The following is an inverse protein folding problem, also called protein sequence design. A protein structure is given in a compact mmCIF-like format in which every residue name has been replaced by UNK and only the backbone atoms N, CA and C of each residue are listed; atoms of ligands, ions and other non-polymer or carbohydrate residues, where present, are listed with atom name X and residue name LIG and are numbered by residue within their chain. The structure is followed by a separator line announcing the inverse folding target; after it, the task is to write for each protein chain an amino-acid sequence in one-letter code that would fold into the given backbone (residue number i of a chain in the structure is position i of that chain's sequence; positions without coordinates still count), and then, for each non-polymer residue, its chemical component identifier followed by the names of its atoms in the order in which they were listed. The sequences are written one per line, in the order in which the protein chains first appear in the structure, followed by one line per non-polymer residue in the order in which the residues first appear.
data_IF_824985378807
#
_entry.id   IF_824985378807
#
_cell.length_a   1.000
_cell.length_b   1.000
_cell.length_c   1.000
_cell.angle_alpha   90.00
_cell.angle_beta   90.00
_cell.angle_gamma   90.00
#
_symmetry.space_group_name_H-M   'P 1'
#
loop_
_entity.id
_entity.type
_entity.pdbx_description
1 polymer ?
#
# COMPACT_ATOMS: atom_id res chain seq x y z
N UNK A 1 -8.60 -28.02 -31.19
CA UNK A 1 -8.25 -27.12 -31.01
C UNK A 1 -7.28 -26.09 -29.08
N UNK A 2 -6.05 -25.94 -29.69
CA UNK A 2 -5.76 -25.86 -27.91
C UNK A 2 -5.51 -24.54 -27.26
N UNK A 3 -6.66 -24.19 -26.69
CA UNK A 3 -6.27 -22.98 -25.98
C UNK A 3 -5.54 -23.01 -24.73
N UNK A 4 -4.09 -22.06 -25.11
CA UNK A 4 -3.23 -21.42 -24.24
C UNK A 4 -3.99 -20.51 -23.32
N UNK A 5 -4.10 -20.96 -21.92
CA UNK A 5 -3.81 -20.28 -21.29
C UNK A 5 -2.85 -19.57 -20.66
N UNK A 6 -2.49 -18.77 -21.18
CA UNK A 6 -1.21 -17.71 -20.87
C UNK A 6 -1.75 -17.03 -19.41
N UNK A 7 -0.72 -17.05 -18.43
CA UNK A 7 -0.88 -16.41 -17.40
C UNK A 7 -0.10 -14.35 -17.58
N UNK A 8 -1.87 -13.92 -18.04
CA UNK A 8 -1.22 -12.81 -18.35
C UNK A 8 -1.02 -11.57 -16.84
N UNK A 9 0.16 -11.34 -16.72
CA UNK A 9 0.13 -10.26 -15.40
C UNK A 9 -0.25 -8.93 -16.04
N UNK A 10 -1.69 -8.52 -15.61
CA UNK A 10 -1.76 -7.37 -15.68
C UNK A 10 -1.86 -6.18 -15.07
N UNK A 11 -0.38 -5.34 -15.44
CA UNK A 11 -0.19 -4.03 -15.06
C UNK A 11 -1.35 -3.16 -15.21
N UNK A 12 -2.38 -3.21 -13.88
CA UNK A 12 -3.22 -1.83 -13.96
C UNK A 12 -2.89 -0.58 -13.69
N UNK A 13 -2.52 -0.16 -14.21
CA UNK A 13 -2.05 1.63 -14.26
C UNK A 13 -3.36 2.24 -14.55
N UNK A 14 -4.07 2.44 -12.74
CA UNK A 14 -5.12 3.37 -12.96
C UNK A 14 -4.49 4.68 -13.31
N UNK A 15 -5.20 5.37 -13.79
CA UNK A 15 -5.08 6.70 -14.69
C UNK A 15 -6.02 7.86 -13.65
N UNK A 16 -5.95 8.00 -12.60
CA UNK A 16 -7.09 8.73 -12.08
C UNK A 16 -7.63 10.22 -12.45
N UNK A 17 -8.40 9.94 -13.39
CA UNK A 17 -8.97 11.40 -13.78
C UNK A 17 -10.44 11.31 -13.45
N UNK A 18 -10.57 12.35 -12.22
CA UNK A 18 -11.57 12.42 -11.54
C UNK A 18 -12.37 14.00 -12.17
N UNK A 19 -13.28 13.86 -12.90
CA UNK A 19 -14.11 14.80 -13.64
C UNK A 19 -14.69 15.96 -12.34
N UNK A 20 -14.40 17.28 -12.53
CA UNK A 20 -15.07 18.28 -11.68
C UNK A 20 -14.68 19.15 -12.80
N UNK A 21 -15.71 19.93 -13.69
CA UNK A 21 -16.33 21.36 -14.24
C UNK A 21 -15.29 22.59 -13.78
N UNK A 22 -14.21 22.92 -14.63
CA UNK A 22 -13.65 24.12 -14.42
C UNK A 22 -12.81 23.99 -15.79
N UNK A 23 -12.97 24.62 -17.07
CA UNK A 23 -12.52 25.18 -17.95
C UNK A 23 -11.35 25.54 -17.75
N UNK A 24 -9.69 24.95 -17.90
CA UNK A 24 -8.55 25.35 -17.89
C UNK A 24 -8.38 25.32 -19.57
N UNK A 25 -8.53 26.12 -20.08
CA UNK A 25 -7.44 26.45 -21.40
C UNK A 25 -5.66 25.29 -21.57
N UNK A 26 -5.37 24.41 -21.37
CA UNK A 26 -4.53 24.16 -21.89
C UNK A 26 -3.41 24.45 -22.67
N UNK A 27 -3.47 25.45 -22.90
CA UNK A 27 -2.39 25.74 -23.93
C UNK A 27 -0.99 25.38 -24.76
N UNK A 28 -1.35 24.09 -25.41
CA UNK A 28 0.72 23.47 -25.74
C UNK A 28 0.91 24.12 -26.03
N UNK A 29 2.39 24.46 -25.47
CA UNK A 29 3.52 25.35 -26.35
C UNK A 29 3.89 24.02 -27.23
N UNK A 30 4.25 24.29 -28.18
CA UNK A 30 5.01 23.37 -29.63
C UNK A 30 6.61 23.11 -29.05
N UNK A 31 7.06 21.83 -29.64
CA UNK A 31 8.05 21.37 -29.04
C UNK A 31 9.12 22.16 -29.51
N UNK A 32 10.06 22.64 -28.42
CA UNK A 32 11.20 23.31 -28.83
C UNK A 32 12.25 22.70 -29.69
N UNK A 33 12.60 22.27 -30.48
CA UNK A 33 13.80 21.80 -31.31
C UNK A 33 15.33 21.75 -30.59
N UNK A 34 15.59 21.13 -29.74
CA UNK A 34 16.95 20.59 -29.75
C UNK A 34 17.94 19.91 -30.32
N UNK A 35 18.59 20.59 -31.68
CA UNK A 35 19.95 20.45 -31.52
C UNK A 35 20.72 18.76 -31.49
N UNK A 36 20.49 18.08 -32.39
CA UNK A 36 21.36 17.09 -32.75
C UNK A 36 23.20 17.50 -32.52
N UNK A 37 23.92 17.08 -31.55
CA UNK A 37 25.08 17.01 -32.09
C UNK A 37 25.49 15.98 -32.31
N UNK A 38 26.29 15.48 -33.42
CA UNK A 38 26.96 14.89 -33.70
C UNK A 38 28.16 14.74 -33.46
N UNK A 39 29.30 13.15 -33.69
CA UNK A 39 30.80 13.13 -33.66
C UNK A 39 31.12 12.94 -32.38
N UNK A 40 31.46 11.53 -32.22
CA UNK A 40 32.73 11.09 -31.95
C UNK A 40 32.58 9.20 -31.97
N UNK A 41 33.09 9.03 -32.92
CA UNK A 41 33.86 7.83 -33.65
C UNK A 41 34.27 7.10 -32.50
N UNK A 42 33.81 6.20 -31.86
CA UNK A 42 33.93 5.27 -31.09
C UNK A 42 34.47 3.87 -31.54
N UNK A 43 35.55 3.51 -31.90
CA UNK A 43 36.44 2.65 -32.65
C UNK A 43 35.88 1.24 -31.60
N UNK A 44 35.13 -0.06 -31.71
CA UNK A 44 34.45 -0.45 -31.27
C UNK A 44 35.16 -1.76 -31.78
N UNK A 45 36.10 -2.09 -30.46
CA UNK A 45 36.86 -3.24 -30.42
C UNK A 45 36.07 -4.44 -30.47
N UNK A 46 35.90 -5.04 -31.44
CA UNK A 46 35.44 -6.36 -31.79
C UNK A 46 35.42 -7.44 -30.49
N UNK A 47 34.61 -7.45 -29.87
CA UNK A 47 34.43 -8.54 -28.41
C UNK A 47 34.30 -9.60 -29.10
N UNK A 48 35.34 -10.43 -29.15
CA UNK A 48 34.94 -11.84 -29.70
C UNK A 48 33.74 -12.84 -29.03
N UNK A 49 33.11 -12.97 -30.46
CA UNK A 49 31.18 -13.71 -30.46
C UNK A 49 31.13 -14.63 -29.41
N UNK A 50 30.53 -14.07 -28.41
CA UNK A 50 29.92 -15.50 -27.76
C UNK A 50 30.10 -16.94 -28.07
N UNK A 51 31.22 -18.10 -28.33
CA UNK A 51 30.81 -19.34 -28.42
C UNK A 51 29.55 -19.53 -28.62
N UNK A 52 29.17 -20.20 -29.49
CA UNK A 52 27.63 -20.60 -29.88
C UNK A 52 27.05 -21.17 -28.66
N UNK A 53 25.89 -21.34 -28.34
CA UNK A 53 25.31 -21.90 -27.45
C UNK A 53 25.37 -23.49 -27.94
N UNK A 54 26.08 -23.91 -26.59
CA UNK A 54 26.10 -25.54 -26.60
C UNK A 54 24.83 -25.95 -26.63
N UNK A 55 24.40 -27.08 -27.68
CA UNK A 55 22.82 -27.28 -27.94
C UNK A 55 22.20 -27.84 -26.54
N UNK A 56 20.76 -27.58 -26.08
CA UNK A 56 20.74 -27.67 -24.73
C UNK A 56 20.32 -28.87 -24.86
N UNK A 57 20.93 -30.18 -24.29
CA UNK A 57 20.33 -31.03 -23.94
C UNK A 57 19.88 -31.45 -22.67
N UNK A 58 18.69 -30.40 -22.70
CA UNK A 58 18.04 -30.54 -21.65
C UNK A 58 16.67 -31.43 -22.13
N UNK A 59 16.94 -32.71 -22.47
CA UNK A 59 15.39 -33.25 -22.58
C UNK A 59 14.78 -33.59 -21.41
N UNK A 60 13.70 -32.07 -21.50
CA UNK A 60 13.00 -32.22 -20.18
C UNK A 60 11.75 -33.10 -20.40
N UNK A 61 11.57 -34.19 -19.85
CA UNK A 61 11.46 -34.94 -19.60
C UNK A 61 9.98 -34.92 -18.67
N UNK A 62 9.08 -34.92 -20.04
CA UNK A 62 7.55 -34.44 -19.46
C UNK A 62 7.03 -36.24 -18.80
N UNK A 63 6.61 -35.76 -17.74
CA UNK A 63 6.37 -36.57 -16.89
C UNK A 63 4.37 -36.82 -17.20
N UNK A 64 3.98 -38.25 -17.68
CA UNK A 64 2.88 -38.23 -17.71
C UNK A 64 2.02 -38.88 -16.62
N UNK A 65 1.15 -38.12 -16.31
CA UNK A 65 0.08 -38.41 -15.36
C UNK A 65 -1.07 -38.64 -15.11
N UNK A 66 -2.03 -39.63 -14.13
CA UNK A 66 -3.17 -39.71 -14.85
C UNK A 66 -4.10 -38.43 -13.61
N UNK A 67 -5.54 -38.57 -14.10
CA UNK A 67 -6.52 -37.98 -13.46
C UNK A 67 -6.59 -38.60 -11.67
N UNK A 68 -6.03 -40.07 -11.74
CA UNK A 68 -5.91 -40.34 -9.71
C UNK A 68 -4.91 -39.26 -9.24
N UNK A 69 -3.62 -39.35 -10.44
CA UNK A 69 -2.32 -39.03 -9.79
C UNK A 69 -2.75 -37.61 -9.38
N UNK A 70 -3.21 -36.49 -10.27
CA UNK A 70 -3.63 -34.78 -9.99
C UNK A 70 -5.00 -35.03 -8.66
N UNK A 71 -5.89 -35.90 -8.41
CA UNK A 71 -6.52 -35.86 -6.89
C UNK A 71 -5.71 -36.35 -5.49
N UNK A 72 -4.51 -37.66 -6.24
CA UNK A 72 -4.11 -37.87 -4.78
C UNK A 72 -3.25 -36.61 -4.66
N UNK A 73 -2.02 -35.69 -5.71
CA UNK A 73 -1.84 -34.66 -5.28
C UNK A 73 -1.95 -33.22 -4.80
N UNK A 74 -3.28 -33.14 -5.21
CA UNK A 74 -4.81 -32.37 -4.54
C UNK A 74 -5.08 -32.65 -2.90
N UNK A 75 -5.30 -34.12 -3.03
CA UNK A 75 -5.25 -34.62 -1.10
C UNK A 75 -3.97 -34.41 -0.55
N UNK A 76 -2.74 -34.26 -0.95
CA UNK A 76 -1.56 -34.50 0.04
C UNK A 76 -1.64 -32.69 0.19
N UNK A 77 -2.34 -31.86 -0.44
CA UNK A 77 -2.16 -30.23 0.46
C UNK A 77 -3.24 -30.74 1.25
N UNK A 78 -4.11 -31.17 1.67
CA UNK A 78 -5.20 -31.63 2.89
C UNK A 78 -6.38 -30.57 2.46
N UNK A 79 -7.36 -30.48 3.38
CA UNK A 79 -8.64 -30.07 3.34
C UNK A 79 -8.72 -28.78 2.65
N UNK A 80 -8.08 -27.76 3.47
CA UNK A 80 -8.30 -26.29 3.29
C UNK A 80 -7.06 -26.23 2.90
N UNK A 81 -6.49 -26.27 1.84
CA UNK A 81 -4.73 -26.01 1.13
C UNK A 81 -4.82 -23.76 1.50
N UNK A 82 -3.76 -23.78 1.52
CA UNK A 82 -3.46 -22.21 1.53
C UNK A 82 -3.50 -21.99 -0.23
N UNK A 83 -4.22 -20.88 -0.21
CA UNK A 83 -3.87 -20.64 -1.94
C UNK A 83 -3.02 -20.82 -2.66
N UNK A 84 -1.46 -19.93 -2.08
CA UNK A 84 -0.54 -20.36 -2.48
C UNK A 84 -0.34 -21.61 -3.00
N UNK A 85 -0.46 -23.06 -2.30
CA UNK A 85 0.25 -24.13 -2.45
C UNK A 85 -1.05 -24.63 -3.33
N UNK A 86 -2.35 -24.14 -3.62
CA UNK A 86 -2.81 -24.70 -4.77
C UNK A 86 -2.26 -24.34 -6.07
N UNK A 87 -1.90 -22.90 -5.79
CA UNK A 87 -1.93 -21.73 -7.23
C UNK A 87 0.00 -23.02 -7.82
N UNK A 88 0.28 -23.35 -6.88
CA UNK A 88 1.79 -23.82 -6.90
C UNK A 88 1.31 -25.31 -7.96
N UNK A 89 0.45 -26.00 -7.00
CA UNK A 89 0.08 -27.31 -7.97
C UNK A 89 -0.30 -27.57 -9.17
N UNK A 90 -1.57 -26.31 -9.22
CA UNK A 90 -2.28 -25.88 -11.10
C UNK A 90 -0.76 -25.92 -11.59
N UNK A 91 0.08 -24.97 -11.55
CA UNK A 91 1.47 -24.58 -12.38
C UNK A 91 2.13 -26.14 -12.76
N UNK A 92 2.24 -26.76 -11.64
CA UNK A 92 3.17 -27.91 -11.73
C UNK A 92 2.37 -28.93 -12.80
N UNK A 93 0.99 -28.73 -12.32
CA UNK A 93 0.39 -29.91 -12.98
C UNK A 93 -0.07 -29.19 -14.61
N UNK A 94 0.28 -28.35 -15.13
CA UNK A 94 0.26 -27.70 -16.56
C UNK A 94 2.00 -27.92 -17.06
N UNK A 95 2.53 -28.64 -16.35
CA UNK A 95 3.44 -29.31 -17.25
C UNK A 95 3.27 -31.25 -17.45
N UNK A 96 2.10 -31.28 -16.82
CA UNK A 96 2.07 -32.84 -16.82
C UNK A 96 1.32 -33.27 -18.46
N UNK A 97 1.93 -34.48 -18.53
CA UNK A 97 1.19 -34.86 -20.01
C UNK A 97 -0.08 -36.20 -18.95
N UNK A 98 -1.87 -35.33 -19.67
CA UNK A 98 -2.48 -36.72 -19.77
C UNK A 98 -2.07 -38.23 -20.42
N UNK A 99 -2.52 -39.05 -19.71
CA UNK A 99 -2.51 -40.46 -20.03
C UNK A 99 -3.15 -40.79 -20.94
N UNK A 100 -3.44 -41.36 -22.16
CA UNK A 100 -4.09 -41.62 -23.51
C UNK A 100 -5.46 -41.96 -22.87
N UNK A 101 -6.63 -41.37 -23.35
CA UNK A 101 -7.53 -42.40 -23.00
C UNK A 101 -8.39 -41.46 -21.38
N UNK A 102 -7.59 -41.08 -20.73
CA UNK A 102 -8.24 -40.10 -19.59
C UNK A 102 -8.11 -38.43 -19.72
N UNK A 103 -7.68 -37.73 -20.70
CA UNK A 103 -7.57 -36.47 -21.41
C UNK A 103 -8.41 -35.54 -20.76
N UNK A 104 -9.98 -35.78 -21.03
CA UNK A 104 -11.69 -35.26 -20.67
C UNK A 104 -11.15 -35.59 -19.13
N UNK A 105 -11.16 -36.73 -18.24
CA UNK A 105 -11.30 -36.09 -16.93
C UNK A 105 -10.11 -35.41 -16.10
N UNK A 106 -8.55 -35.84 -17.07
CA UNK A 106 -7.75 -34.88 -16.44
C UNK A 106 -8.31 -33.08 -16.56
N UNK A 107 -8.65 -32.91 -17.56
CA UNK A 107 -9.23 -31.77 -18.11
C UNK A 107 -10.31 -31.30 -17.04
N UNK A 108 -11.22 -32.17 -16.64
CA UNK A 108 -12.27 -32.08 -15.34
C UNK A 108 -11.87 -31.67 -14.16
N UNK A 109 -10.56 -32.79 -13.75
CA UNK A 109 -10.14 -32.80 -12.88
C UNK A 109 -9.07 -30.87 -12.15
N UNK A 110 -8.31 -30.49 -13.44
CA UNK A 110 -8.15 -29.38 -13.41
C UNK A 110 -9.02 -28.05 -13.49
N UNK A 111 -9.90 -28.44 -14.04
CA UNK A 111 -11.09 -27.17 -14.36
C UNK A 111 -11.37 -27.19 -12.99
N UNK A 112 -11.66 -28.31 -12.06
CA UNK A 112 -12.30 -28.26 -10.90
C UNK A 112 -11.45 -27.86 -9.61
N UNK A 113 -10.18 -27.53 -9.59
CA UNK A 113 -9.04 -26.52 -8.90
C UNK A 113 -9.16 -25.41 -9.48
N UNK A 114 -8.82 -24.96 -10.49
CA UNK A 114 -9.47 -23.67 -10.69
C UNK A 114 -10.89 -22.47 -10.10
N UNK A 115 -12.04 -23.59 -10.25
CA UNK A 115 -12.81 -22.77 -9.53
C UNK A 115 -12.57 -23.45 -7.90
N UNK A 116 -11.55 -23.96 -7.10
CA UNK A 116 -11.17 -24.24 -5.57
C UNK A 116 -10.65 -23.26 -5.65
N UNK A 117 -9.79 -22.57 -6.37
CA UNK A 117 -8.91 -21.79 -6.06
C UNK A 117 -9.10 -20.82 -5.78
N UNK A 118 -10.03 -20.09 -6.95
CA UNK A 118 -11.16 -18.78 -7.03
C UNK A 118 -11.90 -18.62 -5.53
N UNK A 119 -12.54 -19.64 -5.43
CA UNK A 119 -13.00 -19.82 -3.83
C UNK A 119 -12.20 -19.10 -2.79
N UNK A 120 -10.87 -19.70 -3.15
CA UNK A 120 -9.94 -20.13 -1.66
C UNK A 120 -9.32 -18.47 -1.62
N UNK A 121 -9.09 -18.13 -3.08
CA UNK A 121 -8.66 -16.85 -2.80
C UNK A 121 -9.63 -15.73 -2.42
N UNK A 122 -10.80 -15.71 -2.84
CA UNK A 122 -12.04 -14.71 -2.57
C UNK A 122 -12.00 -14.79 -1.20
N UNK A 123 -12.33 -16.07 -0.28
CA UNK A 123 -12.22 -16.01 0.99
C UNK A 123 -11.51 -15.69 1.56
N UNK A 124 -9.71 -15.48 1.02
CA UNK A 124 -8.90 -15.41 2.17
C UNK A 124 -8.32 -13.76 1.90
N UNK A 125 -8.80 -13.20 0.37
CA UNK A 125 -8.46 -11.66 0.34
C UNK A 125 -9.46 -11.20 1.22
N UNK A 126 -11.39 -11.13 1.21
CA UNK A 126 -11.88 -10.60 1.99
C UNK A 126 -11.40 -11.13 3.56
N UNK A 127 -10.79 -11.92 3.55
CA UNK A 127 -10.39 -12.14 5.15
C UNK A 127 -9.46 -10.96 5.66
N UNK A 128 -8.06 -11.04 4.84
CA UNK A 128 -7.19 -10.10 4.96
C UNK A 128 -7.77 -8.19 4.96
N UNK A 129 -8.70 -8.14 3.99
CA UNK A 129 -9.15 -7.28 3.63
C UNK A 129 -9.74 -6.10 4.95
N UNK A 130 -10.92 -7.17 5.62
CA UNK A 130 -11.76 -7.19 7.08
C UNK A 130 -10.39 -6.93 8.12
N UNK A 131 -9.21 -8.07 8.06
CA UNK A 131 -8.22 -7.57 8.94
C UNK A 131 -7.79 -6.43 9.21
N UNK A 132 -7.14 -5.94 7.82
CA UNK A 132 -6.53 -4.42 7.63
C UNK A 132 -7.29 -3.54 8.33
N UNK A 133 -8.85 -3.58 8.16
CA UNK A 133 -9.43 -2.34 8.51
C UNK A 133 -9.39 -2.34 9.76
N UNK A 134 -9.33 -3.65 10.81
CA UNK A 134 -9.25 -3.89 12.13
C UNK A 134 -8.13 -3.61 12.88
N UNK A 135 -6.46 -3.49 11.96
CA UNK A 135 -5.38 -3.62 12.40
C UNK A 135 -5.38 -2.49 13.20
N UNK A 136 -4.28 -2.71 14.40
CA UNK A 136 -4.03 -1.75 15.49
C UNK A 136 -2.92 -0.71 14.81
N UNK A 137 -2.32 -0.17 14.10
CA UNK A 137 -1.92 0.71 13.59
C UNK A 137 -1.48 0.18 11.87
N UNK A 138 -1.20 1.60 10.84
CA UNK A 138 -0.83 1.66 9.82
C UNK A 138 -0.29 0.34 9.42
N UNK A 139 0.94 0.69 9.75
CA UNK A 139 1.80 -0.58 9.42
C UNK A 139 1.25 -1.69 9.32
N UNK A 140 0.87 -2.60 10.24
CA UNK A 140 0.15 -3.56 10.44
C UNK A 140 -1.48 -3.93 9.32
N UNK A 141 -1.90 -2.41 8.67
CA UNK A 141 -3.10 -2.64 8.40
C UNK A 141 -2.52 -2.51 6.64
N UNK A 142 -1.50 -2.13 6.33
CA UNK A 142 -0.63 -1.83 5.12
C UNK A 142 -0.01 -3.26 5.08
N UNK A 143 0.31 -3.89 5.92
CA UNK A 143 1.27 -5.19 5.70
C UNK A 143 -0.08 -6.39 5.31
N UNK A 144 -1.32 -6.45 6.27
CA UNK A 144 -2.49 -6.78 5.73
C UNK A 144 -2.51 -6.74 4.04
N UNK A 145 -3.10 -5.88 3.74
CA UNK A 145 -3.13 -4.92 2.43
C UNK A 145 -2.41 -5.46 1.15
N UNK A 146 -1.29 -5.51 1.58
CA UNK A 146 0.17 -6.07 0.73
C UNK A 146 -0.12 -7.74 0.53
N UNK A 147 -0.34 -7.91 1.68
CA UNK A 147 -0.63 -9.55 1.66
C UNK A 147 -2.02 -9.50 0.53
N UNK A 148 -3.31 -9.44 0.95
CA UNK A 148 -4.86 -9.50 0.23
C UNK A 148 -3.89 -9.31 -1.39
N UNK A 149 -3.53 -8.55 -1.35
CA UNK A 149 -3.08 -7.81 -3.31
C UNK A 149 -2.46 -9.09 -3.67
N UNK A 150 -1.11 -9.92 -3.25
CA UNK A 150 -0.50 -10.90 -3.46
C UNK A 150 -1.14 -12.00 -4.02
N UNK A 151 -2.35 -12.10 -3.21
CA UNK A 151 -3.24 -13.21 -3.13
C UNK A 151 -4.21 -13.76 -4.43
N UNK A 152 -4.40 -11.85 -4.82
CA UNK A 152 -5.18 -11.42 -5.46
C UNK A 152 -4.54 -11.53 -6.83
N UNK A 153 -3.53 -11.55 -6.93
CA UNK A 153 -2.48 -12.19 -8.18
C UNK A 153 -2.76 -13.34 -8.77
N UNK A 154 -3.41 -14.40 -7.69
CA UNK A 154 -2.95 -15.86 -8.07
C UNK A 154 -4.41 -16.13 -8.74
N UNK A 155 -5.66 -14.79 -8.40
CA UNK A 155 -6.20 -15.15 -8.71
C UNK A 155 -7.25 -15.61 -10.54
N UNK A 156 -7.40 -17.03 -10.40
CA UNK A 156 -7.33 -17.43 -12.24
C UNK A 156 -8.82 -16.99 -12.90
N UNK A 157 -7.34 -16.44 -13.84
CA UNK A 157 -9.21 -15.20 -14.88
C UNK A 157 -9.71 -16.80 -16.11
N UNK A 158 -10.80 -16.21 -16.19
CA UNK A 158 -11.60 -17.55 -17.03
C UNK A 158 -12.28 -16.21 -18.37
N UNK A 159 -13.03 -16.60 -19.34
CA UNK A 159 -13.55 -15.63 -20.17
C UNK A 159 -14.98 -15.53 -19.96
N UNK A 160 -15.63 -16.64 -18.66
CA UNK A 160 -16.68 -16.14 -18.59
C UNK A 160 -16.81 -15.28 -17.54
N UNK A 161 -17.82 -14.24 -18.19
CA UNK A 161 -18.32 -12.60 -17.69
C UNK A 161 -18.33 -12.38 -16.13
N UNK A 162 -19.62 -13.12 -15.65
CA UNK A 162 -19.26 -13.43 -14.06
C UNK A 162 -17.88 -13.75 -13.05
N UNK A 163 -16.66 -14.42 -13.85
CA UNK A 163 -15.62 -14.35 -13.24
C UNK A 163 -14.93 -12.81 -13.13
N UNK A 164 -15.06 -12.42 -14.48
CA UNK A 164 -13.95 -11.47 -15.08
C UNK A 164 -14.99 -9.85 -13.52
N UNK A 165 -16.99 -9.94 -13.50
CA UNK A 165 -16.97 -9.25 -12.36
C UNK A 165 -16.73 -9.21 -11.16
N UNK A 166 -16.91 -10.77 -10.83
CA UNK A 166 -15.93 -11.01 -9.42
C UNK A 166 -14.50 -10.67 -9.31
N UNK A 167 -13.42 -10.81 -9.76
CA UNK A 167 -12.23 -10.01 -10.30
C UNK A 167 -12.27 -8.29 -10.30
N UNK A 168 -13.26 -8.07 -11.03
CA UNK A 168 -12.94 -6.49 -10.76
C UNK A 168 -13.98 -6.19 -9.43
N UNK A 169 -14.77 -6.89 -9.21
CA UNK A 169 -15.03 -6.14 -7.92
C UNK A 169 -14.06 -6.66 -6.42
N UNK A 170 -13.14 -7.08 -6.28
CA UNK A 170 -12.01 -7.84 -5.93
C UNK A 170 -10.85 -6.60 -6.20
N UNK A 171 -10.65 -6.54 -7.29
CA UNK A 171 -9.62 -5.50 -7.10
C UNK A 171 -10.20 -3.95 -7.15
N UNK A 172 -11.44 -3.28 -7.18
CA UNK A 172 -12.16 -2.47 -6.92
C UNK A 172 -11.85 -2.25 -5.38
N UNK A 173 -12.60 -3.38 -4.24
CA UNK A 173 -12.59 -3.50 -3.19
C UNK A 173 -11.21 -3.26 -2.57
N UNK A 174 -9.94 -3.87 -3.26
CA UNK A 174 -8.71 -3.60 -2.73
C UNK A 174 -8.34 -2.40 -3.17
N UNK A 175 -9.02 -1.57 -3.99
CA UNK A 175 -7.94 -0.26 -4.38
C UNK A 175 -9.15 0.71 -3.26
N UNK A 176 -10.09 0.81 -3.37
CA UNK A 176 -10.80 1.30 -2.36
C UNK A 176 -10.37 1.27 -0.61
N UNK A 177 -9.88 0.11 -0.32
CA UNK A 177 -9.29 -0.68 1.54
C UNK A 177 -8.23 0.47 1.23
N UNK A 178 -7.21 0.95 0.13
CA UNK A 178 -5.99 1.54 0.80
C UNK A 178 -5.94 2.85 1.10
N UNK A 179 -7.38 3.20 0.25
CA UNK A 179 -8.26 4.91 0.96
C UNK A 179 -8.82 4.28 2.16
N UNK A 180 -9.60 3.59 2.46
CA UNK A 180 -9.99 3.35 3.85
C UNK A 180 -8.74 3.39 5.28
N UNK A 181 -7.90 3.11 4.50
CA UNK A 181 -6.37 2.50 5.53
C UNK A 181 -6.06 3.97 5.50
N UNK A 182 -5.68 4.85 5.12
CA UNK A 182 -4.92 6.09 4.83
C UNK A 182 -6.45 6.94 5.60
N UNK A 183 -7.81 6.88 5.44
CA UNK A 183 -8.68 7.86 6.71
C UNK A 183 -8.19 7.56 8.11
N UNK A 184 -8.33 5.76 8.15
CA UNK A 184 -8.51 5.67 9.56
C UNK A 184 -6.69 5.89 10.21
N UNK A 185 -5.65 5.97 9.58
CA UNK A 185 -4.53 6.38 10.12
C UNK A 185 -4.83 7.85 10.56
N UNK A 186 -4.99 8.18 9.46
CA UNK A 186 -5.31 9.99 10.10
C UNK A 186 -6.11 10.52 10.86
N UNK A 187 -7.44 9.95 10.66
CA UNK A 187 -8.49 10.39 12.02
C UNK A 187 -7.62 9.69 12.99
N UNK A 188 -6.77 8.78 13.45
CA UNK A 188 -5.84 8.17 14.59
C UNK A 188 -5.01 9.20 15.14
N UNK A 189 -4.90 9.67 13.98
CA UNK A 189 -3.43 10.82 14.04
C UNK A 189 -4.49 12.08 14.44
N UNK A 190 -4.94 12.64 14.46
CA UNK A 190 -6.08 13.53 14.74
C UNK A 190 -6.50 13.39 16.05
N UNK A 191 -6.89 12.46 16.57
CA UNK A 191 -7.45 12.09 17.70
C UNK A 191 -6.58 12.06 18.58
N UNK A 192 -5.27 11.45 19.01
CA UNK A 192 -3.91 11.60 18.79
C UNK A 192 -3.79 13.32 19.73
N UNK A 193 -4.00 13.88 18.71
CA UNK A 193 -3.16 15.03 18.07
C UNK A 193 -4.58 16.16 19.13
N UNK A 194 -5.50 15.92 19.03
CA UNK A 194 -6.78 16.88 20.26
C UNK A 194 -6.09 16.29 22.01
N UNK A 195 -5.83 15.10 21.96
CA UNK A 195 -5.09 14.87 23.08
C UNK A 195 -3.80 15.62 23.66
N UNK A 196 -2.85 15.83 22.86
CA UNK A 196 -1.63 16.33 23.23
C UNK A 196 -2.28 18.19 22.92
N UNK A 197 -3.22 18.17 22.42
CA UNK A 197 -3.59 19.63 22.52
C UNK A 197 -3.79 20.04 23.71
N UNK A 198 -5.18 18.94 23.90
CA UNK A 198 -5.79 19.40 25.52
C UNK A 198 -4.64 19.09 26.78
N UNK A 199 -3.63 18.18 26.46
CA UNK A 199 -2.10 18.89 27.48
C UNK A 199 -1.93 19.47 27.60
N UNK A 200 -1.26 20.40 26.54
CA UNK A 200 -0.94 21.84 26.37
C UNK A 200 -1.54 22.84 26.92
N UNK A 201 -2.71 22.60 26.71
CA UNK A 201 -3.40 23.78 27.46
C UNK A 201 -3.65 23.61 28.96
N UNK A 202 -3.76 21.99 29.17
CA UNK A 202 -3.71 22.06 30.72
C UNK A 202 -1.92 21.96 31.64
N UNK A 203 -1.22 22.23 30.40
CA UNK A 203 -0.04 22.56 30.68
C UNK A 203 0.28 24.00 31.11
N UNK A 204 0.15 24.89 30.05
CA UNK A 204 -0.29 25.88 30.03
C UNK A 204 -1.16 26.82 31.27
N UNK A 205 -2.18 26.38 31.41
CA UNK A 205 -2.77 26.78 32.69
C UNK A 205 -2.24 26.55 34.10
N UNK A 206 -1.59 25.45 33.87
CA UNK A 206 -0.99 25.17 35.19
C UNK A 206 0.32 25.88 35.35
N UNK A 207 1.19 26.11 34.73
CA UNK A 207 2.25 27.19 34.30
C UNK A 207 1.90 28.54 34.96
N UNK A 208 0.64 28.87 34.12
CA UNK A 208 0.03 30.24 34.36
C UNK A 208 -0.49 30.48 35.87
N UNK A 209 -1.10 29.44 36.66
CA UNK A 209 -1.64 29.58 37.48
C UNK A 209 -0.65 29.89 38.74
N UNK A 210 0.19 28.82 38.25
CA UNK A 210 1.99 28.91 39.49
C UNK A 210 2.51 30.42 39.27
N UNK A 211 2.47 31.01 38.17
CA UNK A 211 2.71 32.19 38.20
C UNK A 211 2.02 33.65 38.96
N UNK A 212 0.62 33.26 38.46
CA UNK A 212 -0.34 34.37 39.23
C UNK A 212 0.18 34.13 40.91
N UNK A 213 0.43 33.00 41.41
CA UNK A 213 0.30 33.01 42.83
C UNK A 213 1.73 33.47 43.36
N UNK A 214 2.42 33.53 42.49
CA UNK A 214 4.03 33.99 42.91
C UNK A 214 4.33 35.07 42.66
N UNK A 215 3.61 36.31 41.61
CA UNK A 215 4.04 37.39 40.73
C UNK A 215 5.50 37.19 40.14
N UNK A 216 5.66 36.35 40.01
CA UNK A 216 6.49 36.43 38.56
C UNK A 216 6.34 35.69 37.12
N UNK A 217 5.98 36.21 36.30
CA UNK A 217 5.88 35.19 34.99
C UNK A 217 7.35 34.61 34.35
N UNK A 218 7.28 33.15 34.06
CA UNK A 218 8.34 32.30 33.97
C UNK A 218 7.46 32.37 32.64
N UNK A 219 8.09 32.94 31.75
CA UNK A 219 7.89 32.63 30.23
C UNK A 219 8.27 31.53 29.44
N UNK A 220 9.60 31.04 29.77
CA UNK A 220 10.31 29.86 29.62
C UNK A 220 9.34 28.54 29.83
N UNK A 221 8.88 28.30 31.16
CA UNK A 221 8.31 27.39 31.75
C UNK A 221 7.21 26.94 30.99
N UNK A 222 6.32 28.38 30.89
CA UNK A 222 5.21 28.06 29.53
C UNK A 222 5.45 27.63 28.69
N UNK A 223 6.61 28.53 27.48
CA UNK A 223 6.52 28.02 26.59
C UNK A 223 7.39 26.14 26.37
N UNK A 224 8.10 25.91 27.21
CA UNK A 224 8.53 24.54 27.35
C UNK A 224 7.43 23.64 27.68
N UNK A 225 6.79 23.87 28.56
CA UNK A 225 5.60 23.28 28.89
C UNK A 225 4.80 22.60 27.82
N UNK A 226 4.49 23.83 26.94
CA UNK A 226 3.55 24.10 25.73
C UNK A 226 4.15 23.10 24.63
N UNK A 227 5.25 23.40 24.49
CA UNK A 227 6.18 22.90 23.25
C UNK A 227 6.35 21.73 23.69
N UNK A 228 7.12 20.75 24.67
CA UNK A 228 6.58 19.28 24.83
C UNK A 228 5.68 18.29 24.46
N UNK A 229 4.31 18.50 24.51
CA UNK A 229 3.37 18.42 23.64
C UNK A 229 2.88 18.94 22.05
N UNK A 230 3.08 20.04 21.92
CA UNK A 230 2.84 20.92 19.97
C UNK A 230 3.76 20.23 19.94
N UNK A 231 5.16 19.88 19.97
CA UNK A 231 6.43 19.75 18.92
C UNK A 231 6.19 18.87 18.07
N UNK A 232 5.90 17.61 18.37
CA UNK A 232 5.52 16.24 17.53
C UNK A 232 4.74 16.47 16.22
N UNK A 233 3.89 17.30 16.85
CA UNK A 233 2.27 17.51 15.64
C UNK A 233 2.94 18.30 14.53
N UNK A 234 2.61 17.64 12.87
CA UNK A 234 2.40 18.06 11.75
C UNK A 234 1.38 18.77 11.73
N UNK A 235 1.61 20.10 11.70
CA UNK A 235 0.66 20.65 11.34
C UNK A 235 -0.26 20.23 9.64
N UNK A 236 1.10 19.99 8.95
CA UNK A 236 0.07 19.44 7.39
C UNK A 236 -0.81 18.05 7.27
N UNK A 237 -0.72 17.58 8.35
CA UNK A 237 -1.45 16.15 8.82
C UNK A 237 -2.82 16.53 9.11
N UNK A 238 -3.24 17.33 9.82
CA UNK A 238 -4.48 17.99 10.87
C UNK A 238 -5.75 18.39 9.51
N UNK A 239 -6.54 17.83 10.31
CA UNK A 239 -8.08 18.17 9.80
C UNK A 239 -8.27 19.76 10.23
N UNK A 240 -8.74 20.35 9.55
CA UNK A 240 -9.42 21.67 9.54
C UNK A 240 -9.96 22.36 11.05
N UNK A 241 -10.21 21.38 11.58
CA UNK A 241 -11.11 21.43 12.79
C UNK A 241 -9.95 21.03 13.75
N UNK A 242 -9.31 20.24 13.70
CA UNK A 242 -7.85 20.01 14.32
C UNK A 242 -6.76 20.99 14.80
N UNK A 243 -6.56 21.67 13.28
CA UNK A 243 -5.75 22.71 13.21
C UNK A 243 -6.35 23.88 13.64
N UNK A 244 -7.60 24.57 13.88
CA UNK A 244 -7.81 25.05 14.51
C UNK A 244 -7.89 25.00 16.19
N UNK A 245 -7.99 23.97 16.61
CA UNK A 245 -7.77 24.40 17.87
C UNK A 245 -5.94 23.87 17.86
N UNK A 246 -5.08 23.60 17.21
CA UNK A 246 -3.87 23.54 17.41
C UNK A 246 -3.23 24.89 17.47
N UNK A 247 -4.08 26.38 16.25
CA UNK A 247 -3.76 27.10 16.26
C UNK A 247 -4.12 28.28 17.23
N UNK A 248 -5.16 27.83 17.78
CA UNK A 248 -5.72 28.47 18.82
C UNK A 248 -4.53 28.72 20.27
N UNK A 249 -4.35 27.25 20.40
CA UNK A 249 -3.33 27.15 21.95
C UNK A 249 -1.61 27.55 21.68
N UNK A 250 -1.97 27.96 20.17
CA UNK A 250 -0.19 29.07 19.56
C UNK A 250 -0.67 30.02 20.30
N UNK A 251 -2.13 31.07 19.67
CA UNK A 251 -2.46 32.52 20.05
C UNK A 251 -2.29 32.57 21.55
N UNK A 252 -3.14 31.51 22.41
CA UNK A 252 -3.31 31.69 23.63
C UNK A 252 -2.00 31.42 24.62
N UNK A 253 -0.64 30.94 24.12
CA UNK A 253 0.50 31.34 24.35
C UNK A 253 0.99 33.04 23.94
N UNK A 254 1.23 32.90 22.74
CA UNK A 254 1.52 34.24 22.10
C UNK A 254 1.00 34.94 22.90
N UNK A 255 -0.58 35.31 23.37
CA UNK A 255 -0.72 36.36 23.90
C UNK A 255 -0.39 36.68 25.32
N UNK A 256 0.85 35.82 25.99
CA UNK A 256 1.00 35.81 27.28
C UNK A 256 2.40 36.08 27.48
N UNK A 257 3.36 35.53 26.72
CA UNK A 257 4.46 35.52 26.77
C UNK A 257 4.81 36.86 26.36
N UNK A 258 6.11 37.04 26.51
CA UNK A 258 6.83 38.26 25.66
C UNK A 258 7.35 38.16 24.60
N UNK A 259 8.17 39.05 23.45
CA UNK A 259 8.04 39.49 22.33
C UNK A 259 9.28 37.91 21.94
N UNK A 260 10.34 38.11 22.84
CA UNK A 260 11.69 37.18 22.56
C UNK A 260 11.21 36.01 22.86
N UNK A 261 10.07 35.80 23.41
CA UNK A 261 9.64 34.00 23.73
C UNK A 261 8.93 33.40 23.11
N UNK A 262 7.91 34.70 22.31
CA UNK A 262 7.15 34.44 21.17
C UNK A 262 8.19 33.82 20.25
N UNK A 263 9.18 34.50 19.75
CA UNK A 263 10.23 33.86 18.53
C UNK A 263 11.01 32.54 18.91
N UNK A 264 11.36 32.62 20.31
CA UNK A 264 11.74 30.91 20.74
C UNK A 264 10.75 29.81 20.55
N UNK A 265 9.38 30.54 21.34
CA UNK A 265 8.00 29.39 20.86
C UNK A 265 8.18 28.89 19.40
N UNK A 266 7.79 29.85 18.52
CA UNK A 266 7.67 29.56 17.04
C UNK A 266 8.93 28.79 16.56
N UNK A 267 10.16 29.53 16.98
CA UNK A 267 11.62 28.17 16.43
C UNK A 267 11.36 27.37 17.15
N UNK A 268 10.92 26.81 18.09
CA UNK A 268 10.99 25.11 18.74
C UNK A 268 9.60 24.55 18.22
N UNK A 269 8.72 24.94 17.48
CA UNK A 269 7.54 24.37 17.04
C UNK A 269 7.88 23.77 15.29
N UNK A 270 8.55 25.17 14.62
CA UNK A 270 8.70 24.92 13.59
C UNK A 270 10.19 24.61 13.09
N UNK A 271 11.30 24.05 14.02
CA UNK A 271 13.33 23.55 13.93
C UNK A 271 12.85 22.31 13.09
N UNK A 272 14.07 22.30 12.71
CA UNK A 272 13.76 20.98 11.43
C UNK A 272 14.96 19.86 12.21
N UNK A 273 14.88 20.26 13.93
CA UNK A 273 15.29 19.24 15.15
C UNK A 273 14.17 18.29 15.61
N UNK A 274 13.27 18.83 15.01
CA UNK A 274 11.52 18.01 15.90
C UNK A 274 11.35 17.22 14.81
N UNK A 275 11.64 16.11 15.72
CA UNK A 275 10.80 14.55 14.98
C UNK A 275 9.67 14.37 15.23
N UNK A 276 8.63 14.86 14.13
CA UNK A 276 7.57 15.07 14.19
C UNK A 276 7.05 13.74 13.33
N UNK A 277 5.73 13.24 15.04
CA UNK A 277 5.58 11.77 14.42
C UNK A 277 4.78 11.82 13.17
N UNK A 278 4.95 10.59 11.89
CA UNK A 278 4.41 10.33 10.87
C UNK A 278 3.11 9.67 11.37
N UNK A 279 2.69 9.08 10.13
CA UNK A 279 1.11 8.57 10.27
C UNK A 279 1.52 6.84 9.93
N UNK A 280 2.69 6.81 10.41
CA UNK A 280 3.80 5.18 9.79
C UNK A 280 2.83 4.61 11.36
N UNK A 281 2.09 5.07 12.74
CA UNK A 281 2.30 4.70 13.89
C UNK A 281 0.89 4.89 14.77
N UNK A 282 0.13 5.18 13.05
CA UNK A 282 -1.33 5.28 13.44
C UNK A 282 -2.10 4.20 12.52
#
# INVERSE_FOLDING_TARGET
MRNWIGIVAVCVLVGILSGATGGLVVRFAPPMNSSRTSDSPEETAQDPLPESPTPYDETWAVESKSASDMQAARTALGDAPEPDRMAGLLDESSGWLPIEGEEARFEAVRDGWLVELRRLVVEHVQSFQNSALQAPDGAAALAMHARASRLLALYPISQEDAVLDEAQSLAAAQSELLRRIELIRRQRYNVWTVDQIAAAVEAYHSSNLSVEAMGRSDDGQVVEATVAHLAEIDPAMLEPAVLGLYNYVIDLVNADVSQSWRIEFARRLTGSEVSRKTLEGF
#
